data_IF_405271777760
#
_entry.id   IF_405271777760
#
_cell.length_a   1.000
_cell.length_b   1.000
_cell.length_c   1.000
_cell.angle_alpha   90.00
_cell.angle_beta   90.00
_cell.angle_gamma   90.00
#
_symmetry.space_group_name_H-M   'P 1'
#
loop_
_entity.id
_entity.type
_entity.pdbx_description
1 polymer ?
#
# COMPACT_ATOMS: atom_id res chain seq x y z
N UNK A 1 -22.00 -10.38 7.24
CA UNK A 1 -21.07 -9.26 5.60
C UNK A 1 -21.98 -7.79 5.87
N UNK A 2 -22.17 -7.54 7.34
CA UNK A 2 -22.94 -5.90 6.87
C UNK A 2 -21.79 -5.35 7.83
N UNK A 3 -20.87 -5.76 8.37
CA UNK A 3 -20.68 -5.27 10.06
C UNK A 3 -18.90 -5.24 9.89
N UNK A 4 -17.93 -5.73 9.14
CA UNK A 4 -16.67 -5.40 8.82
C UNK A 4 -16.41 -3.88 8.70
N UNK A 5 -15.36 -3.58 9.39
CA UNK A 5 -14.99 -1.89 10.17
C UNK A 5 -13.43 -1.93 9.28
N UNK A 6 -13.27 -0.78 8.72
CA UNK A 6 -11.98 -0.65 8.21
C UNK A 6 -11.80 0.97 8.89
N UNK A 7 -10.54 0.97 9.85
CA UNK A 7 -10.19 2.42 10.41
C UNK A 7 -9.11 2.46 10.22
N UNK A 8 -8.24 3.39 10.25
CA UNK A 8 -7.13 4.09 9.92
C UNK A 8 -6.77 5.76 9.62
N UNK A 9 -5.84 5.66 10.13
CA UNK A 9 -4.76 7.13 9.73
C UNK A 9 -3.67 7.04 8.83
N UNK A 10 -3.71 7.87 8.30
CA UNK A 10 -2.76 8.46 7.11
C UNK A 10 -2.77 9.15 7.46
N UNK A 11 -1.00 9.65 7.80
CA UNK A 11 -0.18 10.92 7.01
C UNK A 11 0.69 10.95 6.06
N UNK A 12 0.22 12.10 5.40
CA UNK A 12 1.00 12.49 4.12
C UNK A 12 1.52 13.83 3.75
N UNK A 13 3.38 13.89 3.42
CA UNK A 13 3.63 14.71 3.27
C UNK A 13 4.03 14.83 1.86
N UNK A 14 3.48 15.70 0.77
CA UNK A 14 3.01 15.98 -0.46
C UNK A 14 4.21 17.06 -0.53
N UNK A 15 4.66 16.89 -2.18
CA UNK A 15 4.97 17.93 -3.10
C UNK A 15 5.92 18.53 -2.36
N UNK A 16 7.25 17.55 -1.83
CA UNK A 16 8.31 18.28 -1.45
C UNK A 16 8.87 18.80 -2.19
N UNK A 17 9.13 19.87 -3.32
CA UNK A 17 10.08 20.26 -4.05
C UNK A 17 11.21 20.41 -3.90
N UNK A 18 12.28 19.05 -4.30
CA UNK A 18 13.77 18.85 -4.22
C UNK A 18 14.14 19.38 -5.33
N UNK A 19 15.04 20.17 -4.90
CA UNK A 19 16.55 20.75 -6.26
C UNK A 19 14.90 21.52 -7.34
N UNK A 20 15.65 21.17 -8.40
CA UNK A 20 14.40 22.10 -9.59
C UNK A 20 13.64 21.10 -10.32
N UNK A 21 13.73 19.89 -10.25
CA UNK A 21 12.77 19.02 -10.65
C UNK A 21 12.75 17.56 -10.46
N UNK A 22 12.55 17.89 -8.99
CA UNK A 22 12.13 16.70 -8.23
C UNK A 22 10.82 17.04 -7.55
N UNK A 23 10.06 16.33 -7.35
CA UNK A 23 8.83 16.39 -6.44
C UNK A 23 8.36 15.22 -5.55
N UNK A 24 9.02 15.39 -4.40
CA UNK A 24 8.59 13.95 -3.63
C UNK A 24 7.51 13.79 -2.77
N UNK A 25 7.28 12.73 -2.03
CA UNK A 25 5.59 12.73 -1.57
C UNK A 25 6.30 11.13 -0.54
N UNK A 26 6.19 11.58 0.64
CA UNK A 26 6.14 10.45 1.28
C UNK A 26 4.68 10.38 2.07
N UNK A 27 4.28 8.99 2.82
CA UNK A 27 3.23 9.14 3.52
C UNK A 27 3.70 7.55 4.50
N UNK A 28 2.74 7.54 5.67
CA UNK A 28 2.77 6.49 6.15
C UNK A 28 1.54 6.20 6.63
N UNK A 29 1.11 4.42 6.78
CA UNK A 29 -0.28 4.58 7.17
C UNK A 29 -0.54 3.21 7.93
N UNK A 30 -1.65 3.73 8.84
CA UNK A 30 -1.71 2.32 9.85
C UNK A 30 -3.66 2.36 9.73
N UNK A 31 -3.96 0.83 9.60
CA UNK A 31 -4.97 0.68 9.13
C UNK A 31 -5.18 -1.25 9.99
N UNK A 32 -6.58 -0.95 10.72
CA UNK A 32 -7.27 -1.62 11.27
C UNK A 32 -8.51 -2.08 10.15
N UNK A 33 -8.49 -3.91 10.00
CA UNK A 33 -9.74 -4.43 10.11
C UNK A 33 -10.14 -5.57 9.89
N UNK A 34 -11.58 -5.64 10.38
CA UNK A 34 -12.11 -7.10 11.08
C UNK A 34 -13.28 -6.06 11.42
N UNK A 35 -14.87 -7.58 12.11
CA UNK A 35 -15.74 -7.18 12.20
C UNK A 35 -15.71 -7.40 13.79
N UNK A 36 -15.46 -6.32 14.15
CA UNK A 36 -15.63 -5.65 15.19
C UNK A 36 -16.87 -6.28 16.48
N UNK A 37 -17.73 -6.68 16.29
CA UNK A 37 -19.04 -7.39 16.98
C UNK A 37 -18.19 -9.10 17.54
N UNK A 38 -16.89 -9.55 16.52
CA UNK A 38 -17.56 -11.01 16.31
C UNK A 38 -16.24 -11.27 16.56
N UNK A 39 -15.14 -10.42 15.86
CA UNK A 39 -13.87 -10.86 15.78
C UNK A 39 -13.17 -9.65 15.73
N UNK A 40 -12.34 -9.10 17.08
CA UNK A 40 -11.76 -7.52 17.36
C UNK A 40 -10.64 -8.00 16.45
N UNK A 41 -10.19 -7.30 15.17
CA UNK A 41 -9.40 -7.44 14.21
C UNK A 41 -8.68 -8.40 13.61
N UNK A 42 -8.84 -8.44 12.36
CA UNK A 42 -8.44 -9.92 11.22
C UNK A 42 -7.38 -9.24 10.94
N UNK A 43 -6.68 -8.23 10.52
CA UNK A 43 -5.68 -7.34 9.67
C UNK A 43 -5.09 -6.40 10.69
N UNK A 44 -3.75 -5.79 11.08
CA UNK A 44 -3.40 -4.68 11.19
C UNK A 44 -2.40 -4.65 9.54
N UNK A 45 -2.62 -3.60 9.15
CA UNK A 45 -1.06 -2.98 8.52
C UNK A 45 -0.84 -2.10 8.48
N UNK A 46 0.38 -2.14 8.52
CA UNK A 46 1.67 -0.79 8.64
C UNK A 46 1.85 -0.63 7.57
N UNK A 47 2.10 0.40 6.60
CA UNK A 47 2.57 0.80 5.84
C UNK A 47 3.48 2.64 5.45
N UNK A 48 4.13 2.26 4.54
CA UNK A 48 5.08 3.16 4.43
C UNK A 48 5.54 3.52 3.15
N UNK A 49 5.59 4.66 2.39
CA UNK A 49 5.39 4.73 1.26
C UNK A 49 6.48 6.17 0.86
N UNK A 50 7.52 6.14 -0.40
CA UNK A 50 7.93 7.23 -0.79
C UNK A 50 7.39 7.02 -2.50
N UNK A 51 7.37 8.21 -3.10
CA UNK A 51 7.33 8.74 -4.27
C UNK A 51 8.15 10.23 -4.95
N UNK A 52 8.21 10.00 -6.23
CA UNK A 52 9.06 11.28 -6.60
C UNK A 52 8.89 11.33 -8.16
N UNK A 53 8.64 12.33 -8.31
CA UNK A 53 8.23 13.15 -9.52
C UNK A 53 9.55 14.06 -10.33
N UNK A 54 10.21 13.13 -10.93
CA UNK A 54 11.30 13.52 -11.92
C UNK A 54 11.12 13.78 -12.81
N UNK A 55 11.59 15.37 -13.21
CA UNK A 55 11.47 16.32 -14.47
C UNK A 55 12.75 15.82 -15.07
N UNK A 56 12.99 15.11 -16.60
CA UNK A 56 13.66 15.12 -17.05
C UNK A 56 13.99 15.93 -18.74
N UNK A 57 14.43 17.30 -18.58
CA UNK A 57 13.83 18.26 -19.85
C UNK A 57 12.96 18.29 -19.84
N UNK A 58 12.46 18.84 -20.47
CA UNK A 58 11.03 19.88 -21.35
C UNK A 58 9.71 18.60 -21.70
N UNK A 59 10.13 17.33 -21.74
CA UNK A 59 8.91 16.33 -22.45
C UNK A 59 8.83 15.09 -21.63
N UNK A 60 9.78 14.73 -20.46
CA UNK A 60 10.10 13.39 -20.29
C UNK A 60 9.68 13.26 -18.62
N UNK A 61 8.94 12.78 -18.11
CA UNK A 61 8.84 12.46 -16.71
C UNK A 61 8.76 11.16 -16.06
N UNK A 62 9.98 10.75 -15.14
CA UNK A 62 9.82 9.84 -14.82
C UNK A 62 9.43 9.78 -12.95
N UNK A 63 8.00 8.61 -12.38
CA UNK A 63 8.11 8.37 -11.54
C UNK A 63 8.57 7.59 -10.63
N UNK A 64 9.26 7.49 -9.96
CA UNK A 64 9.86 6.27 -9.42
C UNK A 64 8.72 6.04 -7.58
N UNK A 65 8.57 5.09 -7.15
CA UNK A 65 7.86 5.02 -5.83
C UNK A 65 8.10 3.45 -5.41
N UNK A 66 7.68 3.43 -4.16
CA UNK A 66 7.98 1.93 -3.14
C UNK A 66 7.56 2.09 -2.16
N UNK A 67 6.65 1.48 -1.78
CA UNK A 67 5.43 1.02 -0.80
C UNK A 67 6.30 -0.18 0.37
N UNK A 68 6.35 -0.17 1.33
CA UNK A 68 6.93 -1.34 2.65
C UNK A 68 5.41 -1.21 3.11
N UNK A 69 4.91 -2.59 3.02
CA UNK A 69 3.69 -3.18 3.83
C UNK A 69 4.25 -4.05 4.85
N UNK A 70 4.03 -4.18 6.24
CA UNK A 70 4.09 -5.13 6.75
C UNK A 70 2.49 -5.66 7.35
N UNK A 71 1.79 -6.38 7.77
CA UNK A 71 0.30 -7.41 7.51
C UNK A 71 0.56 -7.88 8.96
N UNK A 72 -0.46 -7.89 9.38
CA UNK A 72 -0.46 -8.52 11.33
C UNK A 72 -1.68 -9.57 10.69
N UNK A 73 -1.74 -10.72 10.35
CA UNK A 73 -3.19 -11.42 10.01
C UNK A 73 -3.63 -12.23 10.95
N UNK A 74 -4.44 -12.00 12.03
CA UNK A 74 -5.29 -13.49 12.63
C UNK A 74 -5.81 -14.52 11.79
N UNK A 75 -5.29 -16.00 11.78
CA UNK A 75 -5.58 -16.84 10.91
C UNK A 75 -6.75 -17.75 11.40
N UNK A 76 -7.84 -17.86 11.07
CA UNK A 76 -9.04 -18.43 12.11
C UNK A 76 -8.70 -19.64 12.05
N UNK A 77 -8.94 -20.32 12.86
CA UNK A 77 -8.90 -21.98 13.38
C UNK A 77 -9.65 -22.81 12.05
N UNK A 78 -9.28 -23.14 11.24
CA UNK A 78 -10.07 -24.54 10.25
C UNK A 78 -9.22 -25.39 11.09
N UNK A 79 -10.65 -25.95 11.97
CA UNK A 79 -10.91 -27.28 12.19
C UNK A 79 -10.52 -29.00 11.68
N UNK A 80 -9.49 -29.00 10.61
CA UNK A 80 -10.01 -30.32 10.76
C UNK A 80 -9.27 -31.18 11.37
N UNK A 81 -10.33 -31.77 12.41
CA UNK A 81 -10.46 -32.90 13.07
C UNK A 81 -9.43 -33.42 14.19
N UNK A 82 -8.41 -32.00 14.98
CA UNK A 82 -7.74 -32.46 16.32
C UNK A 82 -8.00 -31.43 16.90
N UNK A 83 -8.88 -31.92 18.11
CA UNK A 83 -8.82 -31.28 19.36
C UNK A 83 -9.75 -29.68 19.27
N UNK A 84 -9.59 -29.13 20.23
CA UNK A 84 -10.07 -27.69 20.86
C UNK A 84 -8.59 -26.92 20.93
N UNK A 85 -8.91 -25.67 19.83
CA UNK A 85 -7.86 -24.57 19.92
C UNK A 85 -7.32 -24.08 20.88
N UNK A 86 -5.99 -24.10 21.35
CA UNK A 86 -5.23 -23.24 22.14
C UNK A 86 -4.70 -21.69 22.15
N UNK A 87 -5.04 -21.65 20.53
CA UNK A 87 -4.53 -20.53 20.31
C UNK A 87 -4.54 -20.30 18.97
N UNK A 88 -5.08 -18.76 18.52
CA UNK A 88 -5.25 -18.86 16.62
C UNK A 88 -3.95 -18.51 15.85
N UNK A 89 -3.67 -19.27 14.40
CA UNK A 89 -2.68 -18.77 14.18
C UNK A 89 -1.95 -17.49 13.79
N UNK A 90 -1.33 -16.68 14.09
CA UNK A 90 -0.63 -15.19 13.50
C UNK A 90 -0.06 -15.45 12.76
N UNK A 91 0.06 -14.93 10.98
CA UNK A 91 0.50 -14.78 10.03
C UNK A 91 1.05 -13.80 9.63
N UNK A 92 2.21 -13.58 9.55
CA UNK A 92 2.54 -12.00 8.85
C UNK A 92 3.00 -11.99 7.69
N UNK A 93 2.91 -11.18 6.91
CA UNK A 93 3.63 -10.33 5.92
C UNK A 93 4.05 -9.20 5.50
N UNK A 94 5.10 -9.49 4.97
CA UNK A 94 5.92 -7.93 4.21
C UNK A 94 6.68 -8.14 3.27
N UNK A 95 6.95 -6.79 2.87
CA UNK A 95 7.46 -6.86 1.21
C UNK A 95 7.15 -5.52 0.73
N UNK A 96 8.24 -5.37 0.12
CA UNK A 96 8.31 -3.88 -1.13
C UNK A 96 7.75 -3.83 -2.19
N UNK A 97 7.21 -2.87 -2.50
CA UNK A 97 5.98 -2.55 -3.62
C UNK A 97 6.42 -1.87 -4.80
N UNK A 98 7.09 -1.76 -5.79
CA UNK A 98 7.85 -1.05 -6.56
C UNK A 98 6.79 -0.58 -7.18
N UNK A 99 6.67 0.51 -8.01
CA UNK A 99 6.11 1.53 -8.84
C UNK A 99 7.28 2.21 -10.21
N UNK A 100 6.86 2.21 -11.09
CA UNK A 100 7.30 2.83 -12.21
C UNK A 100 6.63 3.44 -13.18
N UNK A 101 6.11 5.16 -13.55
CA UNK A 101 5.63 5.64 -14.38
C UNK A 101 7.00 6.36 -15.05
N UNK A 102 6.32 5.87 -16.64
CA UNK A 102 7.13 7.14 -17.62
C UNK A 102 5.81 8.19 -18.33
N UNK A 103 6.16 9.36 -18.53
CA UNK A 103 5.20 9.80 -19.07
C UNK A 103 6.53 10.93 -20.57
N UNK A 104 5.67 10.98 -21.75
CA UNK A 104 6.45 11.55 -22.11
C UNK A 104 5.20 12.81 -23.18
N UNK A 105 5.76 13.61 -23.07
CA UNK A 105 4.74 15.16 -24.11
C UNK A 105 5.19 15.03 -25.12
N UNK A 106 4.61 13.97 -26.27
CA UNK A 106 4.57 13.98 -27.70
C UNK A 106 4.36 15.35 -28.48
N UNK A 107 3.55 16.04 -28.00
CA UNK A 107 3.11 17.46 -28.23
C UNK A 107 2.29 18.00 -27.04
N UNK A 108 2.17 19.85 -27.56
CA UNK A 108 1.56 20.50 -26.74
C UNK A 108 0.18 20.05 -26.01
N UNK A 109 -0.18 19.00 -26.89
CA UNK A 109 -1.50 18.41 -26.38
C UNK A 109 -1.86 17.20 -26.34
N UNK A 110 -0.72 16.41 -26.73
CA UNK A 110 -0.78 15.13 -26.35
C UNK A 110 0.47 14.66 -25.68
N UNK A 111 0.15 13.65 -24.27
CA UNK A 111 1.46 12.75 -23.77
C UNK A 111 1.30 11.29 -23.88
N UNK A 112 1.85 10.66 -23.83
CA UNK A 112 1.88 9.06 -24.09
C UNK A 112 2.70 8.93 -22.53
N UNK A 113 2.20 7.67 -22.12
CA UNK A 113 2.43 7.35 -20.70
C UNK A 113 2.77 5.67 -20.69
N UNK A 114 3.54 4.69 -19.73
CA UNK A 114 3.68 3.44 -19.37
C UNK A 114 4.04 3.47 -18.37
N UNK A 115 3.65 2.74 -17.84
CA UNK A 115 3.65 2.30 -15.97
C UNK A 115 3.35 1.09 -15.77
N UNK A 116 4.31 0.25 -14.76
CA UNK A 116 4.32 -0.73 -14.22
C UNK A 116 4.48 -0.55 -12.44
N UNK A 117 3.49 -1.60 -12.21
CA UNK A 117 3.92 -1.52 -10.35
C UNK A 117 3.73 -3.30 -10.16
N UNK A 118 3.97 -3.91 -8.80
CA UNK A 118 3.42 -4.38 -8.17
C UNK A 118 2.81 -3.82 -7.37
N UNK A 119 1.58 -4.47 -6.07
CA UNK A 119 1.09 -4.46 -6.17
C UNK A 119 0.47 -5.98 -4.62
N UNK A 120 -0.15 -5.11 -3.46
CA UNK A 120 -0.57 -5.75 -2.41
C UNK A 120 -1.83 -5.63 -2.46
N UNK A 121 -2.74 -6.95 -2.60
CA UNK A 121 -3.91 -7.16 -2.17
C UNK A 121 -4.04 -7.92 -1.06
N UNK A 122 -5.19 -7.52 0.16
CA UNK A 122 -5.24 -8.42 1.49
C UNK A 122 -6.10 -9.53 1.19
N UNK A 123 -6.09 -10.71 1.20
CA UNK A 123 -7.70 -11.71 0.70
C UNK A 123 -8.60 -11.12 1.96
N UNK A 124 -9.99 -11.14 1.24
CA UNK A 124 -10.94 -10.57 1.79
C UNK A 124 -11.49 -11.48 3.36
N UNK A 125 -11.82 -11.13 4.04
CA UNK A 125 -12.70 -12.19 5.40
C UNK A 125 -13.59 -12.56 5.50
#
# INVERSE_FOLDING_TARGET
FVDDQTKGIITEYRDIDLFDNHRVTVGAEYQELGWPDKNPIIYKVKSAYIQDIIGLGDRWTVTPGVRYYHVDMDTYYSQFGAGWPTSGKEQEEDGFYPSLKVDFQATPETALYAAVSRSYRLPCP
#
